data_IF_912890755093
#
_entry.id   IF_912890755093
#
_cell.length_a   1.000
_cell.length_b   1.000
_cell.length_c   1.000
_cell.angle_alpha   90.00
_cell.angle_beta   90.00
_cell.angle_gamma   90.00
#
_symmetry.space_group_name_H-M   'P 1'
#
loop_
_entity.id
_entity.type
_entity.pdbx_description
1 polymer ?
#
# COMPACT_ATOMS: atom_id res chain seq x y z
N UNK A 1 -23.58 15.79 5.51
CA UNK A 1 -21.88 15.37 5.59
C UNK A 1 -21.06 15.37 6.99
N UNK A 2 -21.04 14.11 7.24
CA UNK A 2 -20.48 13.80 8.58
C UNK A 2 -18.76 13.30 8.53
N UNK A 3 -17.75 13.48 9.03
CA UNK A 3 -16.35 13.71 9.09
C UNK A 3 -16.03 12.25 9.78
N UNK A 4 -15.63 11.09 9.53
CA UNK A 4 -15.48 10.31 10.28
C UNK A 4 -13.47 9.82 10.00
N UNK A 5 -13.26 8.53 10.56
CA UNK A 5 -11.81 8.43 10.78
C UNK A 5 -11.57 6.83 10.39
N UNK A 6 -10.78 6.15 9.50
CA UNK A 6 -10.52 4.96 9.95
C UNK A 6 -8.72 4.49 10.05
N UNK A 7 -8.46 3.28 10.75
CA UNK A 7 -7.19 3.23 10.78
C UNK A 7 -6.83 2.03 9.83
N UNK A 8 -5.53 2.34 9.40
CA UNK A 8 -5.20 1.49 8.14
C UNK A 8 -4.16 1.00 8.69
N UNK A 9 -3.95 -0.80 8.59
CA UNK A 9 -3.24 -1.71 8.67
C UNK A 9 -2.77 -2.64 7.53
N UNK A 10 -1.59 -2.65 6.78
CA UNK A 10 -0.50 -3.33 5.72
C UNK A 10 -0.26 -4.22 6.29
N UNK A 11 -0.46 -5.48 5.65
CA UNK A 11 0.26 -6.94 5.61
C UNK A 11 0.78 -7.45 4.59
N UNK A 12 2.02 -7.70 4.97
CA UNK A 12 3.00 -8.19 3.93
C UNK A 12 2.53 -9.61 3.26
N UNK A 13 1.62 -9.92 3.21
CA UNK A 13 1.50 -11.52 2.04
C UNK A 13 2.73 -11.70 0.93
N UNK A 14 3.49 -11.20 1.11
CA UNK A 14 3.89 -11.70 -0.55
C UNK A 14 5.01 -12.73 -0.42
N UNK A 15 5.72 -13.27 0.41
CA UNK A 15 6.77 -14.14 0.89
C UNK A 15 7.80 -13.75 0.71
N UNK A 16 7.87 -12.01 0.42
CA UNK A 16 9.15 -11.76 0.46
C UNK A 16 9.63 -10.68 1.43
N UNK A 17 10.92 -10.22 1.68
CA UNK A 17 10.77 -8.90 2.56
C UNK A 17 10.26 -7.91 1.84
N UNK A 18 9.79 -7.08 2.26
CA UNK A 18 9.60 -5.55 1.12
C UNK A 18 10.07 -4.14 2.29
N UNK A 19 10.35 -3.18 1.34
CA UNK A 19 9.85 -1.30 1.72
C UNK A 19 8.64 -0.99 1.05
N UNK A 20 7.91 -1.05 2.12
CA UNK A 20 6.12 -0.42 1.34
C UNK A 20 5.68 1.33 2.12
N UNK A 21 5.01 1.66 1.05
CA UNK A 21 4.53 3.31 1.58
C UNK A 21 2.57 3.09 0.98
N UNK A 22 2.22 3.49 1.76
CA UNK A 22 0.87 3.80 1.63
C UNK A 22 0.49 4.64 1.06
N UNK A 23 -0.18 5.43 0.25
CA UNK A 23 -0.93 6.77 -0.01
C UNK A 23 -2.68 6.73 0.54
N UNK A 24 -2.69 8.01 0.90
CA UNK A 24 -4.19 7.65 0.59
C UNK A 24 -4.65 9.19 0.67
N UNK A 25 -5.76 9.78 -0.13
CA UNK A 25 -6.15 10.78 -0.60
C UNK A 25 -7.84 10.95 -0.40
N UNK A 26 -8.91 11.48 0.44
CA UNK A 26 -10.41 11.67 0.04
C UNK A 26 -10.17 12.54 -0.92
N UNK A 27 -11.40 12.78 -1.77
CA UNK A 27 -11.22 13.83 -2.88
C UNK A 27 -11.14 15.32 -2.20
N UNK A 28 -10.98 15.97 -2.80
CA UNK A 28 -10.02 17.47 -2.11
C UNK A 28 -9.77 18.15 -0.95
N UNK A 29 -9.36 17.18 -0.68
CA UNK A 29 -7.96 16.84 0.82
C UNK A 29 -6.66 16.46 0.33
N UNK A 30 -5.97 17.01 0.86
CA UNK A 30 -4.66 16.68 1.00
C UNK A 30 -4.26 15.36 1.04
N UNK A 31 -3.16 14.38 0.20
CA UNK A 31 -2.73 13.18 -0.04
C UNK A 31 -2.02 12.97 1.77
N UNK A 32 -2.57 12.43 2.55
CA UNK A 32 -1.73 11.08 3.38
C UNK A 32 -0.72 10.29 3.47
N UNK A 33 0.55 10.37 3.79
CA UNK A 33 1.75 9.20 3.97
C UNK A 33 1.81 8.78 4.31
N UNK A 34 1.87 7.37 4.64
CA UNK A 34 2.49 6.62 5.64
C UNK A 34 3.98 6.64 6.36
N UNK A 35 5.09 6.89 5.05
CA UNK A 35 6.27 7.17 4.68
C UNK A 35 6.21 5.66 4.60
N UNK A 36 8.07 5.26 4.28
CA UNK A 36 7.94 3.86 3.96
C UNK A 36 8.46 3.13 5.13
N UNK A 37 8.14 1.75 4.96
CA UNK A 37 8.45 0.73 6.61
C UNK A 37 9.01 -0.44 5.52
N UNK A 38 9.88 -0.78 6.21
CA UNK A 38 10.71 -2.40 5.88
C UNK A 38 9.20 -3.61 6.66
N UNK A 39 9.06 -4.64 5.96
CA UNK A 39 8.32 -5.45 6.64
C UNK A 39 8.99 -6.68 6.15
N UNK A 40 9.02 -7.80 6.96
CA UNK A 40 9.40 -9.22 7.23
C UNK A 40 8.18 -9.93 6.19
N UNK A 41 7.87 -11.19 5.71
CA UNK A 41 7.03 -11.80 5.08
C UNK A 41 6.36 -12.20 6.23
N UNK A 42 4.76 -11.96 6.41
CA UNK A 42 3.70 -11.82 7.52
C UNK A 42 3.55 -10.94 7.88
N UNK A 43 4.75 -9.83 8.17
CA UNK A 43 4.66 -8.79 9.11
C UNK A 43 3.24 -7.73 9.01
N UNK A 44 2.48 -7.28 9.51
CA UNK A 44 1.40 -6.44 9.98
C UNK A 44 1.72 -4.84 10.70
N UNK A 45 1.75 -3.96 9.68
CA UNK A 45 2.34 -2.79 10.23
C UNK A 45 0.90 -1.73 10.56
N UNK A 46 1.17 -0.78 11.52
CA UNK A 46 -0.12 0.27 10.91
C UNK A 46 0.35 1.24 10.53
N UNK A 47 -0.42 1.79 9.00
CA UNK A 47 0.44 3.05 8.28
C UNK A 47 -0.04 3.81 8.45
N UNK A 48 -1.63 3.79 9.51
CA UNK A 48 -2.06 5.14 9.61
C UNK A 48 -2.72 5.16 10.87
N UNK A 49 -2.64 5.57 11.96
CA UNK A 49 -3.71 5.61 12.85
C UNK A 49 -5.19 5.94 12.49
N UNK A 50 -5.22 7.17 11.59
CA UNK A 50 -6.17 7.99 11.28
C UNK A 50 -6.22 8.37 9.72
N UNK A 51 -6.61 7.76 8.92
CA UNK A 51 -7.16 8.75 7.65
C UNK A 51 -8.37 9.03 8.18
N UNK A 52 -8.67 10.62 7.32
CA UNK A 52 -10.26 10.99 7.14
C UNK A 52 -11.03 10.65 6.30
N UNK A 53 -12.56 10.62 6.11
CA UNK A 53 -12.94 10.44 5.27
C UNK A 53 -14.68 11.22 5.33
N UNK A 54 -15.18 12.05 4.65
CA UNK A 54 -16.67 11.89 4.86
C UNK A 54 -18.00 11.11 3.98
N UNK A 55 -18.96 11.24 4.95
CA UNK A 55 -20.08 10.23 4.62
C UNK A 55 -21.31 11.22 4.47
N UNK A 56 -22.21 10.54 4.09
CA UNK A 56 -23.86 11.15 3.88
C UNK A 56 -23.94 11.47 2.69
N UNK A 57 -25.74 11.67 2.22
CA UNK A 57 -26.27 11.59 0.98
C UNK A 57 -25.79 12.69 0.02
N UNK A 58 -25.17 13.55 0.70
CA UNK A 58 -24.85 14.34 -0.20
C UNK A 58 -23.16 14.65 -0.68
N UNK A 59 -22.55 13.66 0.31
CA UNK A 59 -21.12 13.45 -0.27
C UNK A 59 -21.03 12.73 -1.98
N UNK A 60 -19.72 13.56 -2.81
CA UNK A 60 -19.58 13.07 -3.74
C UNK A 60 -18.19 12.23 -3.71
N UNK A 61 -17.17 12.52 -2.33
CA UNK A 61 -15.82 12.62 -2.72
C UNK A 61 -15.76 10.75 -2.84
N UNK A 62 -14.08 10.76 -2.49
CA UNK A 62 -14.20 8.73 -2.76
C UNK A 62 -12.71 9.18 -2.05
N UNK A 63 -12.14 7.39 -1.70
CA UNK A 63 -11.30 7.60 -0.98
C UNK A 63 -9.95 7.06 -2.45
N UNK A 64 -9.27 7.74 -2.23
CA UNK A 64 -8.19 7.35 -3.42
C UNK A 64 -6.91 6.56 -2.43
N UNK A 65 -6.35 5.56 -3.22
CA UNK A 65 -5.34 4.91 -2.86
C UNK A 65 -4.27 4.51 -3.89
N UNK A 66 -3.03 4.37 -3.11
CA UNK A 66 -2.06 3.81 -3.72
C UNK A 66 -1.15 3.21 -2.69
N UNK A 67 -0.58 1.64 -3.53
CA UNK A 67 0.24 1.54 -2.88
C UNK A 67 1.70 1.02 -3.37
N UNK A 68 2.95 1.20 -2.52
CA UNK A 68 4.44 1.29 -3.10
C UNK A 68 5.15 0.32 -2.16
N UNK A 69 6.04 -0.31 -3.28
CA UNK A 69 6.65 -1.50 -3.19
C UNK A 69 8.18 -1.23 -3.34
N UNK A 70 9.31 -2.01 -2.67
CA UNK A 70 10.83 -2.21 -3.14
C UNK A 70 10.84 -3.35 -2.79
N UNK A 71 10.97 -4.75 -3.35
CA UNK A 71 11.31 -6.37 -2.87
C UNK A 71 12.83 -5.95 -2.53
N UNK A 72 13.54 -6.10 -0.82
CA UNK A 72 14.44 -6.04 -0.58
C UNK A 72 15.03 -7.57 -0.80
N UNK A 73 16.44 -6.82 -1.44
CA UNK A 73 17.22 -8.43 -2.12
C UNK A 73 18.52 -8.27 -1.16
N UNK A 74 18.37 -9.85 -0.52
CA UNK A 74 19.20 -9.45 0.21
C UNK A 74 20.95 -9.86 -0.38
N UNK A 75 21.74 -9.09 -0.32
CA UNK A 75 23.18 -9.10 -0.91
C UNK A 75 23.98 -9.95 -0.06
N UNK A 76 24.59 -10.95 -0.87
CA UNK A 76 25.55 -12.24 -0.70
C UNK A 76 27.06 -11.45 -1.21
N UNK A 77 27.92 -10.65 -0.67
CA UNK A 77 29.57 -10.45 -1.42
C UNK A 77 29.99 -11.62 -2.09
N UNK A 78 30.19 -11.38 -3.55
CA UNK A 78 30.58 -12.28 -3.87
C UNK A 78 32.00 -12.49 -5.23
N UNK A 79 32.51 -11.29 -4.73
CA UNK A 79 33.45 -11.32 -5.99
C UNK A 79 34.69 -10.59 -5.53
N UNK A 80 34.93 -10.47 -4.33
CA UNK A 80 36.11 -9.63 -3.42
C UNK A 80 36.22 -7.94 -4.00
N UNK A 81 35.06 -7.75 -4.72
CA UNK A 81 35.35 -6.23 -5.15
C UNK A 81 33.75 -5.58 -4.34
N UNK A 82 33.23 -6.37 -3.33
CA UNK A 82 31.87 -5.73 -3.00
C UNK A 82 32.78 -5.10 -1.25
N UNK A 83 31.25 -4.23 -0.55
CA UNK A 83 31.40 -4.01 0.13
C UNK A 83 31.37 -4.62 1.55
N UNK A 84 32.44 -4.89 2.54
CA UNK A 84 32.56 -5.41 3.76
C UNK A 84 31.87 -5.44 4.81
N UNK A 85 30.45 -5.96 5.12
CA UNK A 85 29.95 -5.63 5.92
C UNK A 85 29.49 -7.01 6.93
N UNK A 86 29.35 -6.73 8.21
CA UNK A 86 29.22 -7.38 9.23
C UNK A 86 27.48 -7.49 9.03
N UNK A 87 26.54 -8.65 9.06
CA UNK A 87 25.56 -9.13 9.09
C UNK A 87 24.80 -9.03 7.60
N UNK A 88 23.91 -9.04 7.29
CA UNK A 88 23.05 -9.07 6.04
C UNK A 88 22.94 -7.77 5.70
N UNK A 89 23.21 -7.33 4.34
CA UNK A 89 22.47 -6.04 3.82
C UNK A 89 21.76 -6.08 2.75
N UNK A 90 20.64 -5.52 2.81
CA UNK A 90 19.57 -5.33 2.33
C UNK A 90 19.57 -4.59 1.38
N UNK A 91 19.34 -4.67 -0.08
CA UNK A 91 19.10 -3.13 -1.31
C UNK A 91 17.58 -3.20 -1.44
N UNK A 92 17.07 -1.92 -1.62
CA UNK A 92 16.28 -1.92 -2.30
C UNK A 92 16.21 -2.57 -4.21
N UNK A 93 15.43 -3.51 -4.42
CA UNK A 93 15.29 -3.62 -5.30
C UNK A 93 14.20 -3.24 -6.52
N UNK A 94 13.92 -4.02 -7.57
CA UNK A 94 13.06 -3.38 -8.24
C UNK A 94 11.22 -2.45 -7.57
N UNK A 95 11.39 -1.56 -8.32
CA UNK A 95 10.15 -1.00 -7.07
C UNK A 95 8.90 -1.16 -7.92
N UNK A 96 7.40 -1.97 -7.16
CA UNK A 96 6.54 -2.15 -7.57
C UNK A 96 5.39 -0.99 -7.04
N UNK A 97 4.18 -0.99 -7.72
CA UNK A 97 2.91 -0.70 -7.28
C UNK A 97 1.81 -0.99 -7.66
N UNK A 98 0.40 -0.63 -6.57
CA UNK A 98 -0.89 -1.27 -6.93
C UNK A 98 -1.51 -0.95 -8.15
N UNK A 99 -1.61 -1.22 -9.12
CA UNK A 99 -2.40 -0.66 -10.38
C UNK A 99 -3.85 0.32 -10.28
N UNK A 100 -3.84 1.04 -11.24
CA UNK A 100 -5.21 2.02 -11.07
C UNK A 100 -6.18 2.04 -12.56
N UNK A 101 -7.24 2.10 -11.98
CA UNK A 101 -7.71 2.34 -13.32
C UNK A 101 -7.70 2.63 -14.68
N UNK A 102 -8.16 1.71 -15.92
CA UNK A 102 -7.36 2.88 -17.23
C UNK A 102 -8.20 4.27 -17.04
N UNK A 103 -7.00 4.99 -17.49
CA UNK A 103 -7.52 6.27 -17.05
C UNK A 103 -7.25 7.21 -15.62
N UNK A 104 -7.37 6.26 -14.64
CA UNK A 104 -7.31 6.72 -13.17
C UNK A 104 -5.77 6.89 -12.96
N UNK A 105 -5.60 7.55 -11.94
CA UNK A 105 -4.34 7.81 -10.90
C UNK A 105 -4.23 6.97 -9.54
N UNK A 106 -5.25 6.37 -9.07
CA UNK A 106 -5.12 5.72 -7.88
C UNK A 106 -6.57 4.71 -8.17
N UNK A 107 -5.83 4.13 -7.17
CA UNK A 107 -7.21 2.42 -6.73
C UNK A 107 -8.39 3.72 -6.23
N UNK A 108 -9.68 2.99 -6.34
CA UNK A 108 -10.93 3.99 -5.55
C UNK A 108 -10.87 2.40 -4.72
N UNK A 109 -11.11 3.38 -3.21
CA UNK A 109 -11.69 2.01 -2.17
C UNK A 109 -12.59 2.64 -1.30
N UNK A 110 -14.25 3.04 -1.37
CA UNK A 110 -14.68 3.95 -0.46
C UNK A 110 -14.94 3.62 1.33
N UNK A 111 -14.25 4.03 1.73
CA UNK A 111 -14.54 4.11 3.54
C UNK A 111 -16.00 4.65 3.93
N UNK A 112 -16.80 4.16 4.11
CA UNK A 112 -18.41 4.10 4.52
C UNK A 112 -18.57 4.21 6.05
N UNK A 113 -19.72 4.93 6.50
CA UNK A 113 -20.03 5.12 8.15
C UNK A 113 -19.86 3.83 8.82
N UNK A 114 -19.70 2.24 8.52
CA UNK A 114 -19.59 0.77 9.16
C UNK A 114 -17.96 1.27 9.32
N UNK A 115 -17.01 1.51 8.74
CA UNK A 115 -15.88 1.62 8.49
C UNK A 115 -15.01 2.52 9.21
N UNK A 116 -16.48 3.21 10.46
CA UNK A 116 -15.50 4.49 11.20
C UNK A 116 -14.97 3.72 12.58
N UNK A 117 -13.52 4.11 12.82
CA UNK A 117 -12.93 3.48 14.20
C UNK A 117 -12.35 2.57 13.93
N UNK A 118 -12.79 1.56 13.12
CA UNK A 118 -12.26 0.06 12.50
C UNK A 118 -11.05 0.31 11.80
N UNK A 119 -11.00 -1.05 11.03
CA UNK A 119 -9.89 -1.40 11.06
C UNK A 119 -9.77 -1.54 9.36
N UNK A 120 -9.47 -0.46 8.52
CA UNK A 120 -8.73 -0.80 7.27
C UNK A 120 -7.61 -1.97 6.40
N UNK A 121 -7.89 -3.37 6.20
CA UNK A 121 -6.55 -4.03 6.43
C UNK A 121 -6.51 -3.95 4.96
N UNK A 122 -5.04 -3.44 4.79
CA UNK A 122 -3.84 -3.77 3.02
C UNK A 122 -3.61 -4.91 3.31
N UNK A 123 -3.86 -5.76 2.62
CA UNK A 123 -3.04 -7.21 2.48
C UNK A 123 -2.46 -7.32 0.73
N UNK A 124 -1.06 -7.14 0.70
CA UNK A 124 -0.10 -7.12 -0.19
C UNK A 124 0.56 -8.52 -0.03
N UNK A 125 -0.34 -8.77 -1.72
CA UNK A 125 -0.13 -10.47 -2.35
C UNK A 125 0.99 -10.48 -3.33
N UNK A 126 1.64 -11.80 -3.83
CA UNK A 126 2.80 -11.34 -4.77
C UNK A 126 2.17 -11.12 -6.10
N UNK A 127 0.73 -11.00 -6.70
CA UNK A 127 0.37 -10.12 -7.94
C UNK A 127 -0.90 -9.28 -7.44
N UNK A 128 -1.57 -9.23 -6.57
CA UNK A 128 -2.15 -8.31 -5.77
C UNK A 128 -2.49 -8.03 -4.75
N UNK A 129 -3.13 -6.41 -4.61
CA UNK A 129 -3.30 -5.86 -3.37
C UNK A 129 -4.75 -6.02 -3.11
N UNK A 130 -5.00 -6.38 -1.88
CA UNK A 130 -6.68 -5.90 -1.55
C UNK A 130 -6.67 -5.65 -0.25
N UNK A 131 -7.86 -4.15 -0.64
CA UNK A 131 -8.48 -3.09 0.45
C UNK A 131 -9.63 -4.01 1.39
N UNK A 132 -9.70 -4.17 2.48
CA UNK A 132 -10.54 -4.81 3.06
C UNK A 132 -11.07 -3.85 4.61
N UNK A 133 -12.11 -3.44 4.10
CA UNK A 133 -12.99 -2.87 5.26
C UNK A 133 -13.83 -3.34 5.93
N UNK A 134 -15.04 -3.33 6.13
CA UNK A 134 -16.11 -3.98 7.07
C UNK A 134 -17.18 -4.11 6.16
N UNK A 135 -17.19 -2.43 5.14
CA UNK A 135 -18.20 -2.26 4.26
C UNK A 135 -17.62 -2.91 3.33
N UNK A 136 -16.77 -3.57 2.98
CA UNK A 136 -16.25 -4.35 1.29
C UNK A 136 -15.10 -4.97 0.87
N UNK A 137 -14.60 -5.06 0.36
CA UNK A 137 -12.83 -5.64 -0.31
C UNK A 137 -13.23 -4.96 -1.66
N UNK A 138 -12.06 -4.90 -2.00
CA UNK A 138 -11.63 -3.87 -2.99
C UNK A 138 -10.05 -4.56 -3.81
N UNK A 139 -9.87 -5.07 -5.00
CA UNK A 139 -8.71 -5.80 -5.30
C UNK A 139 -8.47 -4.86 -6.26
N UNK A 140 -7.12 -4.79 -6.55
CA UNK A 140 -6.09 -4.23 -7.67
C UNK A 140 -4.86 -5.17 -8.03
N UNK A 141 -3.77 -5.32 -9.34
CA UNK A 141 -2.83 -5.92 -9.91
C UNK A 141 -1.55 -5.24 -8.72
N UNK A 142 -0.54 -5.85 -8.52
CA UNK A 142 0.32 -5.61 -7.67
C UNK A 142 1.46 -6.19 -8.22
N UNK A 143 1.78 -5.20 -9.31
CA UNK A 143 3.33 -5.24 -10.04
C UNK A 143 4.59 -5.19 -10.36
N UNK A 144 5.72 -5.18 -10.19
CA UNK A 144 6.85 -4.45 -10.89
C UNK A 144 7.36 -3.46 -12.17
N UNK A 145 7.79 -2.53 -11.55
CA UNK A 145 7.67 -1.48 -12.47
C UNK A 145 9.03 -2.03 -14.03
N UNK A 146 8.90 -1.94 -14.89
CA UNK A 146 9.83 -2.52 -15.69
C UNK A 146 9.48 -3.81 -16.31
N UNK A 147 9.11 -4.50 -16.09
CA UNK A 147 8.15 -6.04 -16.24
C UNK A 147 7.17 -5.92 -16.91
N UNK A 148 6.32 -4.96 -17.01
CA UNK A 148 5.27 -4.91 -17.56
C UNK A 148 4.76 -3.78 -18.38
N UNK A 149 5.04 -3.25 -19.39
CA UNK A 149 5.29 -2.19 -20.34
C UNK A 149 3.68 -2.18 -21.07
N UNK A 150 2.81 -3.74 -20.61
CA UNK A 150 1.69 -3.34 -21.68
C UNK A 150 0.37 -3.54 -20.89
N UNK A 151 0.67 -3.13 -19.42
CA UNK A 151 -0.82 -3.25 -18.61
C UNK A 151 -1.36 -1.91 -18.98
N UNK A 152 -1.58 -0.60 -19.63
CA UNK A 152 -1.96 0.46 -19.14
C UNK A 152 -3.23 0.70 -19.30
#
# INVERSE_FOLDING_TARGET
MTRRSAKVVLENKTGAPFKMQVLHEYTGEDTDDSGWHMLAPGESKIMFEHVYFNTGFLTTGVDNWKVHGSKLVEYGGSDGKGIMFIGKLWIDGIPYRSWHGLLAQWKKHTLREEDEGEITLIEVHPSEVRFISPSGTSTTQWYALGEDAAKV
#
